data_IF_709089860359
#
_entry.id   IF_709089860359
#
_cell.length_a   1.000
_cell.length_b   1.000
_cell.length_c   1.000
_cell.angle_alpha   90.00
_cell.angle_beta   90.00
_cell.angle_gamma   90.00
#
_symmetry.space_group_name_H-M   'P 1'
#
loop_
_entity.id
_entity.type
_entity.pdbx_description
1 polymer ?
#
# COMPACT_ATOMS: atom_id res chain seq x y z
N UNK A 1 12.34 5.40 -51.65
CA UNK A 1 11.24 4.58 -51.46
C UNK A 1 10.06 5.11 -50.35
N UNK A 2 10.56 6.01 -49.10
CA UNK A 2 9.52 6.56 -48.45
C UNK A 2 8.99 7.55 -48.95
N UNK A 3 9.74 8.53 -50.21
CA UNK A 3 9.16 9.26 -50.21
C UNK A 3 8.37 9.19 -51.66
N UNK A 4 8.69 8.43 -51.97
CA UNK A 4 7.89 8.05 -53.03
C UNK A 4 6.37 7.29 -52.71
N UNK A 5 6.60 6.85 -52.00
CA UNK A 5 4.98 6.53 -50.86
C UNK A 5 4.17 7.70 -50.43
N UNK A 6 4.83 8.49 -50.34
CA UNK A 6 4.35 9.92 -49.44
C UNK A 6 3.84 10.98 -50.73
N UNK A 7 4.24 11.05 -52.19
CA UNK A 7 4.26 11.27 -53.17
C UNK A 7 2.93 10.88 -53.69
N UNK A 8 2.65 9.50 -53.40
CA UNK A 8 1.21 8.54 -54.17
C UNK A 8 0.05 8.83 -53.17
N UNK A 9 0.23 9.44 -51.63
CA UNK A 9 -0.88 9.55 -50.85
C UNK A 9 -1.82 10.42 -51.10
N UNK A 10 -3.19 9.78 -50.86
CA UNK A 10 -4.43 10.69 -51.51
C UNK A 10 -4.92 11.31 -50.12
N UNK A 11 -4.99 10.67 -49.05
CA UNK A 11 -5.55 11.50 -47.98
C UNK A 11 -4.78 11.44 -46.48
N UNK A 12 -5.08 12.67 -45.60
CA UNK A 12 -4.38 12.30 -45.10
C UNK A 12 -3.54 11.50 -43.96
N UNK A 13 -5.26 10.76 -43.67
CA UNK A 13 -4.39 9.38 -42.77
C UNK A 13 -4.01 8.48 -43.26
N UNK A 14 -3.62 8.88 -44.50
CA UNK A 14 -2.20 7.55 -45.37
C UNK A 14 -1.40 8.22 -44.85
N UNK A 15 -1.19 9.66 -45.42
CA UNK A 15 0.16 10.28 -44.75
C UNK A 15 0.60 9.90 -43.64
N UNK A 16 -0.51 10.04 -42.15
CA UNK A 16 0.03 9.94 -41.28
C UNK A 16 0.30 8.20 -40.76
N UNK A 17 -0.30 7.14 -41.33
CA UNK A 17 -0.28 6.02 -41.65
C UNK A 17 1.38 5.60 -41.76
N UNK A 18 1.86 6.53 -43.26
CA UNK A 18 2.89 6.44 -44.10
C UNK A 18 4.22 6.62 -43.18
N UNK A 19 4.20 7.50 -42.28
CA UNK A 19 4.82 8.59 -41.23
C UNK A 19 5.20 7.73 -40.09
N UNK A 20 3.85 7.26 -39.12
CA UNK A 20 4.29 6.42 -38.26
C UNK A 20 4.64 4.57 -38.53
N UNK A 21 4.34 4.31 -39.32
CA UNK A 21 5.07 3.18 -40.17
C UNK A 21 6.64 3.28 -39.84
N UNK A 22 7.15 4.48 -40.93
CA UNK A 22 8.44 4.30 -41.01
C UNK A 22 9.09 5.19 -39.80
N UNK A 23 8.55 6.02 -39.11
CA UNK A 23 8.90 5.96 -37.63
C UNK A 23 9.29 5.03 -36.65
N UNK A 24 8.10 4.13 -36.33
CA UNK A 24 8.29 2.99 -36.05
C UNK A 24 9.65 2.07 -36.51
N UNK A 25 9.95 1.87 -38.00
CA UNK A 25 10.55 1.02 -38.54
C UNK A 25 12.25 1.21 -38.01
N UNK A 26 12.24 2.53 -37.84
CA UNK A 26 13.66 3.35 -37.86
C UNK A 26 13.43 2.87 -36.36
N UNK A 27 12.74 3.29 -35.19
CA UNK A 27 12.91 2.80 -33.51
C UNK A 27 13.19 1.56 -33.79
N UNK A 28 12.23 0.64 -34.44
CA UNK A 28 12.94 -0.67 -33.73
C UNK A 28 14.10 -1.22 -34.37
N UNK A 29 14.86 -0.64 -35.62
CA UNK A 29 16.06 -0.60 -36.24
C UNK A 29 17.48 0.21 -34.92
N UNK A 30 16.84 0.82 -34.64
CA UNK A 30 17.76 1.71 -33.85
C UNK A 30 17.76 1.37 -31.85
N UNK A 31 16.88 0.44 -31.73
CA UNK A 31 16.17 -0.35 -30.94
C UNK A 31 15.97 1.06 -29.51
N UNK A 32 15.07 1.20 -30.34
CA UNK A 32 14.37 2.53 -29.41
C UNK A 32 13.23 1.74 -28.37
N UNK A 33 13.03 2.11 -27.25
CA UNK A 33 11.62 1.35 -26.77
C UNK A 33 10.79 2.44 -26.70
N UNK A 34 9.57 1.97 -27.73
CA UNK A 34 8.47 2.46 -27.63
C UNK A 34 7.80 2.68 -26.51
N UNK A 35 7.17 3.57 -25.72
CA UNK A 35 6.07 3.85 -24.90
C UNK A 35 4.75 2.79 -25.37
N UNK A 36 4.21 1.90 -24.69
CA UNK A 36 3.18 1.19 -25.28
C UNK A 36 2.23 2.30 -24.56
N UNK A 37 1.40 2.81 -25.40
CA UNK A 37 0.36 3.84 -25.46
C UNK A 37 -0.43 2.69 -24.31
N UNK A 38 -1.10 3.40 -23.50
CA UNK A 38 -2.15 2.31 -22.66
C UNK A 38 -1.28 1.76 -21.33
N UNK A 39 0.05 2.11 -21.16
CA UNK A 39 0.31 2.02 -19.55
C UNK A 39 0.66 3.66 -19.16
N UNK A 40 -0.61 4.00 -18.65
CA UNK A 40 -0.77 4.88 -17.55
C UNK A 40 -0.94 4.08 -16.32
N UNK A 41 0.45 3.95 -15.96
CA UNK A 41 0.64 3.74 -14.48
C UNK A 41 -0.23 4.18 -13.62
N UNK A 42 -1.45 3.25 -12.89
CA UNK A 42 -3.04 3.66 -12.46
C UNK A 42 -1.59 4.26 -10.98
N UNK A 43 -1.52 5.85 -10.66
CA UNK A 43 -1.43 5.98 -9.49
C UNK A 43 -1.92 4.96 -8.53
N UNK A 44 -1.51 4.32 -7.84
CA UNK A 44 -2.11 3.64 -6.92
C UNK A 44 -2.31 4.65 -5.77
N UNK A 45 -3.60 5.06 -5.38
CA UNK A 45 -3.63 5.49 -4.11
C UNK A 45 -2.33 5.97 -2.71
N UNK A 46 -1.64 6.48 -2.71
CA UNK A 46 -0.25 6.17 -2.39
C UNK A 46 -0.89 6.11 -0.82
N UNK A 47 -0.85 5.05 -0.17
CA UNK A 47 -1.16 5.25 1.55
C UNK A 47 -0.82 6.03 2.21
N UNK A 48 -1.41 7.04 3.14
CA UNK A 48 -0.90 8.07 3.57
C UNK A 48 0.60 7.85 4.33
N UNK A 49 1.70 8.53 4.12
CA UNK A 49 2.62 8.17 5.25
C UNK A 49 2.90 7.95 6.89
N UNK A 50 1.55 8.84 6.95
CA UNK A 50 1.03 8.67 8.51
C UNK A 50 0.53 7.04 9.46
N UNK A 51 -0.57 6.49 8.14
CA UNK A 51 -1.22 5.68 7.98
C UNK A 51 0.16 4.25 8.14
N UNK A 52 0.73 3.78 6.95
CA UNK A 52 2.00 3.13 7.18
C UNK A 52 2.51 2.96 8.15
N UNK A 53 3.14 4.37 8.70
CA UNK A 53 4.01 4.64 10.18
C UNK A 53 3.21 3.74 11.01
N UNK A 54 1.42 4.18 10.80
CA UNK A 54 1.26 3.48 12.32
C UNK A 54 1.12 1.40 12.20
N UNK A 55 0.73 1.30 10.62
CA UNK A 55 0.50 -0.21 10.39
C UNK A 55 2.04 -0.74 10.91
N UNK A 56 3.05 -0.29 10.52
CA UNK A 56 4.55 -0.35 10.60
C UNK A 56 4.92 -1.33 11.88
N UNK A 57 4.20 0.08 13.11
CA UNK A 57 4.03 0.10 14.65
C UNK A 57 3.68 -1.37 14.91
N UNK A 58 2.04 -1.27 14.38
CA UNK A 58 1.42 -2.61 14.46
C UNK A 58 2.02 -4.15 14.72
N UNK A 59 2.63 -4.27 13.27
CA UNK A 59 3.37 -4.95 12.89
C UNK A 59 4.75 -5.31 13.15
N UNK A 60 5.25 -4.34 14.08
CA UNK A 60 6.46 -4.75 15.18
C UNK A 60 6.03 -5.16 16.11
N UNK A 61 5.09 -5.01 16.53
CA UNK A 61 4.42 -5.17 18.02
C UNK A 61 4.00 -6.75 17.83
N UNK A 62 3.62 -7.09 16.97
CA UNK A 62 3.01 -8.40 16.92
C UNK A 62 4.05 -9.10 16.13
N UNK A 63 5.01 -8.85 15.62
CA UNK A 63 6.53 -10.13 15.49
C UNK A 63 7.04 -10.16 17.13
N UNK A 64 6.86 -8.80 17.81
CA UNK A 64 7.34 -8.98 19.19
C UNK A 64 6.69 -9.99 19.88
N UNK A 65 5.26 -9.64 20.02
CA UNK A 65 4.66 -10.84 20.51
C UNK A 65 4.74 -12.44 20.39
N UNK A 66 4.90 -12.28 19.01
CA UNK A 66 4.90 -13.87 19.25
C UNK A 66 6.48 -14.36 18.97
N UNK A 67 7.47 -13.67 18.94
CA UNK A 67 8.63 -13.87 19.83
C UNK A 67 9.04 -13.96 21.56
N UNK A 68 7.70 -13.07 22.57
CA UNK A 68 7.21 -13.40 23.73
C UNK A 68 6.71 -14.33 23.70
N UNK A 69 6.33 -15.02 23.56
CA UNK A 69 5.54 -15.93 23.43
C UNK A 69 5.75 -17.44 23.11
N UNK A 70 6.56 -17.08 22.15
CA UNK A 70 7.70 -18.31 21.69
C UNK A 70 9.01 -18.85 23.14
N UNK A 71 9.72 -17.73 23.39
CA UNK A 71 10.15 -17.97 24.50
C UNK A 71 9.52 -18.29 25.85
N UNK A 72 8.26 -17.93 25.97
CA UNK A 72 7.03 -18.13 27.14
C UNK A 72 6.98 -19.74 26.87
N UNK A 73 7.14 -20.41 25.43
CA UNK A 73 6.71 -21.70 25.58
C UNK A 73 8.49 -22.45 25.43
N UNK A 74 9.31 -22.00 25.94
CA UNK A 74 10.36 -22.97 26.29
C UNK A 74 11.69 -22.77 25.32
N UNK A 75 11.12 -22.00 24.15
CA UNK A 75 12.07 -21.36 22.73
C UNK A 75 12.94 -20.57 23.48
N UNK A 76 14.75 -21.17 23.84
CA UNK A 76 15.44 -20.49 24.20
C UNK A 76 16.49 -20.39 22.68
N UNK A 77 16.08 -20.36 21.81
CA UNK A 77 17.22 -20.02 20.73
C UNK A 77 17.86 -18.69 20.23
N UNK A 78 19.38 -18.87 20.91
CA UNK A 78 19.84 -17.08 20.63
C UNK A 78 19.23 -16.26 20.15
N UNK A 79 18.85 -16.07 18.92
CA UNK A 79 17.96 -14.78 18.05
C UNK A 79 16.69 -14.20 19.26
N UNK A 80 15.91 -15.38 19.73
CA UNK A 80 15.10 -15.35 20.48
C UNK A 80 14.95 -14.80 21.30
N UNK A 81 16.42 -15.13 22.44
CA UNK A 81 17.10 -14.38 23.72
C UNK A 81 16.84 -12.96 23.55
N UNK A 82 17.99 -12.59 22.89
CA UNK A 82 18.53 -11.92 22.10
C UNK A 82 17.33 -10.45 22.05
N UNK A 83 16.39 -10.83 21.52
CA UNK A 83 15.14 -10.13 21.40
C UNK A 83 14.53 -9.77 22.30
N UNK A 84 14.40 -10.72 23.29
CA UNK A 84 13.92 -10.61 24.85
C UNK A 84 14.15 -9.75 25.55
N UNK A 85 15.89 -9.67 25.62
CA UNK A 85 16.45 -8.62 25.92
C UNK A 85 16.55 -7.79 26.06
N UNK A 86 15.98 -7.26 24.65
CA UNK A 86 15.94 -5.96 23.93
C UNK A 86 14.57 -5.44 24.42
N UNK A 87 13.57 -6.65 24.40
CA UNK A 87 12.67 -5.65 24.55
C UNK A 87 12.44 -5.41 26.50
N UNK A 88 13.33 -5.92 26.91
CA UNK A 88 13.57 -5.50 28.97
C UNK A 88 14.88 -4.38 28.70
N UNK A 89 15.40 -4.11 27.80
CA UNK A 89 16.46 -3.33 27.68
C UNK A 89 16.19 -1.93 28.38
N UNK A 90 16.94 -1.44 29.82
CA UNK A 90 16.74 -0.46 30.59
C UNK A 90 15.78 -0.84 31.51
N UNK A 91 15.30 -1.80 31.50
CA UNK A 91 14.16 -2.14 32.81
C UNK A 91 15.57 -3.13 33.50
N UNK A 92 15.07 -3.11 35.13
CA UNK A 92 15.77 -3.98 36.14
C UNK A 92 15.51 -5.67 36.22
N UNK A 93 14.89 -5.77 34.67
CA UNK A 93 14.28 -7.45 34.61
C UNK A 93 15.50 -8.02 34.25
N UNK A 94 15.31 -9.15 35.12
CA UNK A 94 16.58 -10.52 34.51
C UNK A 94 15.89 -11.14 34.09
N UNK A 95 16.16 -11.93 33.06
CA UNK A 95 15.42 -13.41 32.39
C UNK A 95 15.38 -14.65 33.07
N UNK A 96 16.67 -14.85 34.09
CA UNK A 96 16.48 -15.76 35.04
C UNK A 96 15.86 -15.67 36.49
N UNK A 97 15.00 -14.31 36.61
CA UNK A 97 14.28 -14.17 37.54
C UNK A 97 13.12 -14.88 37.81
N UNK A 98 12.19 -15.73 39.05
CA UNK A 98 11.38 -16.55 38.81
C UNK A 98 10.39 -15.88 38.03
N UNK A 99 9.78 -14.24 38.31
CA UNK A 99 8.70 -13.80 37.78
C UNK A 99 8.76 -13.65 36.76
N UNK A 100 9.62 -14.15 35.80
CA UNK A 100 10.00 -13.50 34.34
C UNK A 100 8.59 -14.09 33.47
N UNK A 101 8.05 -15.50 33.32
CA UNK A 101 6.49 -15.81 33.32
C UNK A 101 5.31 -14.64 33.31
N UNK A 102 5.59 -13.51 34.57
CA UNK A 102 4.62 -12.78 34.93
C UNK A 102 5.11 -11.88 34.07
N UNK A 103 5.86 -11.47 34.06
CA UNK A 103 6.60 -10.03 33.30
C UNK A 103 6.48 -10.07 31.84
N UNK A 104 5.85 -11.52 31.47
CA UNK A 104 6.72 -11.51 30.07
C UNK A 104 4.50 -11.13 29.23
N UNK A 105 3.53 -11.52 30.34
CA UNK A 105 2.30 -11.56 30.17
C UNK A 105 1.67 -10.11 30.26
N UNK A 106 1.85 -9.90 31.09
CA UNK A 106 2.16 -8.06 31.56
C UNK A 106 2.83 -7.37 30.09
N UNK A 107 3.89 -7.63 29.72
CA UNK A 107 4.54 -6.69 28.24
C UNK A 107 3.84 -7.10 26.88
N UNK A 108 3.29 -8.41 26.93
CA UNK A 108 2.37 -9.15 26.00
C UNK A 108 1.22 -8.42 26.01
N UNK A 109 0.12 -8.00 26.77
CA UNK A 109 -1.35 -7.49 27.02
C UNK A 109 -0.87 -6.04 26.73
N UNK A 110 0.69 -5.38 27.12
CA UNK A 110 0.74 -3.64 26.90
C UNK A 110 0.63 -4.04 25.71
N UNK A 111 1.42 -4.92 24.87
CA UNK A 111 1.46 -4.48 23.24
C UNK A 111 0.25 -5.05 22.64
N UNK A 112 -1.13 -5.89 23.06
CA UNK A 112 -2.10 -6.17 22.32
C UNK A 112 -3.18 -4.82 23.01
N UNK A 113 -2.41 -3.89 24.11
CA UNK A 113 -3.33 -2.49 24.30
C UNK A 113 -2.87 -1.67 23.26
N UNK A 114 -1.86 -1.88 22.79
CA UNK A 114 -1.42 -0.56 22.36
C UNK A 114 -1.40 -0.95 21.03
N UNK A 115 -1.87 -2.11 20.02
CA UNK A 115 -2.32 -2.41 18.61
C UNK A 115 -3.59 -1.69 18.93
N UNK A 116 -4.65 -2.41 20.25
CA UNK A 116 -5.78 -1.60 19.45
C UNK A 116 -5.87 -0.42 19.72
N UNK A 117 -5.03 0.49 20.50
CA UNK A 117 -5.08 1.97 20.73
C UNK A 117 -4.94 2.45 19.26
N UNK A 118 -3.73 2.21 18.59
CA UNK A 118 -3.36 2.20 17.12
C UNK A 118 -4.35 1.74 16.16
N UNK A 119 -5.22 0.64 16.13
CA UNK A 119 -5.80 0.11 15.48
C UNK A 119 -7.06 0.90 15.69
N UNK A 120 -7.94 1.30 16.44
CA UNK A 120 -8.80 2.48 16.92
C UNK A 120 -8.26 3.85 16.51
N UNK A 121 -6.96 4.42 16.54
CA UNK A 121 -6.56 5.87 15.75
C UNK A 121 -6.57 5.65 13.79
N UNK A 122 -6.06 4.71 13.77
CA UNK A 122 -6.30 4.55 12.16
C UNK A 122 -7.82 4.79 11.66
N UNK A 123 -9.05 3.89 12.44
CA UNK A 123 -10.29 3.65 12.38
C UNK A 123 -10.62 5.23 12.48
N UNK A 124 -9.94 5.71 13.32
CA UNK A 124 -10.59 7.25 13.52
C UNK A 124 -10.81 8.77 12.60
N UNK A 125 -9.28 8.00 12.26
CA UNK A 125 -8.64 9.39 10.88
C UNK A 125 -8.94 8.69 9.56
N UNK A 126 -9.17 7.45 9.45
CA UNK A 126 -9.91 7.09 7.87
C UNK A 126 -11.78 7.48 8.07
N UNK A 127 -12.22 7.29 8.93
CA UNK A 127 -13.95 8.21 9.18
C UNK A 127 -13.82 9.58 8.98
N UNK A 128 -12.84 10.12 9.76
CA UNK A 128 -12.58 11.38 9.37
C UNK A 128 -12.51 11.88 7.88
N UNK A 129 -10.97 11.27 7.43
CA UNK A 129 -11.30 11.68 6.01
C UNK A 129 -12.49 11.00 5.06
N UNK A 130 -12.86 10.08 5.31
CA UNK A 130 -14.44 9.83 4.48
C UNK A 130 -15.26 10.78 4.73
N UNK A 131 -15.43 11.36 5.96
CA UNK A 131 -16.45 12.30 6.02
C UNK A 131 -16.24 13.50 5.38
N UNK A 132 -15.14 14.10 5.52
CA UNK A 132 -14.54 15.09 5.33
C UNK A 132 -14.94 15.25 3.68
N UNK A 133 -14.37 14.09 2.86
CA UNK A 133 -14.53 13.71 1.21
C UNK A 133 -16.07 13.93 0.99
N UNK A 134 -16.74 13.19 1.72
CA UNK A 134 -18.21 12.93 1.30
C UNK A 134 -19.06 14.49 1.64
N UNK A 135 -18.99 15.13 2.96
CA UNK A 135 -18.80 16.41 2.83
C UNK A 135 -18.98 17.21 1.74
N UNK A 136 -17.52 17.54 1.40
CA UNK A 136 -17.01 18.25 0.50
C UNK A 136 -17.83 17.68 -1.10
N UNK A 137 -17.99 16.59 -1.55
CA UNK A 137 -18.88 16.12 -2.83
C UNK A 137 -20.00 16.35 -2.13
N UNK A 138 -20.70 16.85 -1.37
CA UNK A 138 -22.07 16.85 -1.08
C UNK A 138 -21.88 18.28 -1.41
N UNK A 139 -21.20 18.93 -1.21
CA UNK A 139 -21.15 20.82 -1.09
C UNK A 139 -21.78 20.92 -3.15
N UNK A 140 -20.53 19.92 -3.67
CA UNK A 140 -19.99 20.22 -4.94
C UNK A 140 -21.10 19.41 -5.72
N UNK A 141 -21.25 18.33 -5.46
CA UNK A 141 -22.02 17.79 -6.24
C UNK A 141 -23.00 16.03 -5.39
N UNK A 142 -24.35 17.10 -5.13
CA UNK A 142 -25.26 16.33 -4.52
C UNK A 142 -25.80 14.56 -4.93
N UNK A 143 -25.52 14.78 -6.07
CA UNK A 143 -26.21 13.48 -7.26
C UNK A 143 -25.35 12.19 -6.87
N UNK A 144 -23.80 12.29 -7.24
CA UNK A 144 -22.68 11.91 -7.66
C UNK A 144 -22.58 11.46 -5.88
N UNK A 145 -22.65 12.39 -4.84
CA UNK A 145 -22.38 11.09 -3.56
C UNK A 145 -23.96 10.34 -3.37
N UNK A 146 -24.70 11.25 -3.95
CA UNK A 146 -26.19 9.50 -3.60
C UNK A 146 -25.93 8.61 -4.58
N UNK A 147 -25.45 8.82 -6.08
CA UNK A 147 -25.08 7.26 -6.70
C UNK A 147 -24.00 6.64 -6.29
N UNK A 148 -22.87 7.53 -5.70
CA UNK A 148 -22.05 6.26 -4.56
C UNK A 148 -22.31 5.72 -3.49
N UNK A 149 -23.39 6.20 -3.00
CA UNK A 149 -24.16 5.39 -1.81
C UNK A 149 -24.83 4.37 -1.88
N UNK A 150 -25.41 4.34 -3.16
CA UNK A 150 -26.17 2.96 -4.00
C UNK A 150 -25.80 2.31 -4.56
N UNK A 151 -24.68 2.58 -4.86
CA UNK A 151 -23.48 1.56 -5.68
C UNK A 151 -22.05 1.65 -5.09
N UNK A 152 -22.26 0.93 -3.87
CA UNK A 152 -20.93 0.85 -2.84
C UNK A 152 -19.48 -0.10 -3.68
N UNK A 153 -19.80 -0.86 -4.56
CA UNK A 153 -19.17 -1.78 -5.68
C UNK A 153 -18.47 -1.22 -6.52
N UNK A 154 -19.01 -0.31 -7.00
CA UNK A 154 -18.68 0.41 -8.67
C UNK A 154 -17.44 1.16 -8.18
N UNK A 155 -17.49 1.82 -7.05
CA UNK A 155 -16.74 2.93 -6.76
C UNK A 155 -15.18 2.16 -6.25
N UNK A 156 -14.86 0.84 -5.81
CA UNK A 156 -13.55 0.13 -5.34
C UNK A 156 -13.11 -0.60 -6.45
N UNK A 157 -13.73 -0.96 -7.16
CA UNK A 157 -13.02 -1.93 -8.05
C UNK A 157 -13.36 -1.03 -9.77
N UNK A 158 -11.80 -0.78 -10.25
CA UNK A 158 -11.54 -0.43 -11.53
C UNK A 158 -12.49 -1.74 -12.46
N UNK A 159 -13.11 -1.13 -13.73
CA UNK A 159 -13.47 -1.83 -14.41
C UNK A 159 -12.65 -3.20 -15.06
N UNK A 160 -13.36 -4.44 -14.56
CA UNK A 160 -12.37 -5.85 -14.83
C UNK A 160 -12.89 -5.76 -16.29
N UNK A 161 -11.91 -6.67 -17.08
CA UNK A 161 -11.64 -6.11 -18.10
C UNK A 161 -12.80 -7.72 -18.61
N UNK A 162 -13.36 -7.05 -19.89
CA UNK A 162 -14.91 -8.49 -20.41
C UNK A 162 -13.54 -9.31 -20.95
#
# INVERSE_FOLDING_TARGET
MLVTYLEASRDLCETDSILFGAALAVCRIIGAKLPVAGRATQKSSAIPAWRKRIEDRIAKARALIGRLTSFRSGNNRPRIMRTVRMAFAGTNISLFQPDITQKLTERIDDLKQKIAAWGKRIRRFSERSRRFNQNRLFQSDQKRLYKSLERPEVCGAGPGPD
#
